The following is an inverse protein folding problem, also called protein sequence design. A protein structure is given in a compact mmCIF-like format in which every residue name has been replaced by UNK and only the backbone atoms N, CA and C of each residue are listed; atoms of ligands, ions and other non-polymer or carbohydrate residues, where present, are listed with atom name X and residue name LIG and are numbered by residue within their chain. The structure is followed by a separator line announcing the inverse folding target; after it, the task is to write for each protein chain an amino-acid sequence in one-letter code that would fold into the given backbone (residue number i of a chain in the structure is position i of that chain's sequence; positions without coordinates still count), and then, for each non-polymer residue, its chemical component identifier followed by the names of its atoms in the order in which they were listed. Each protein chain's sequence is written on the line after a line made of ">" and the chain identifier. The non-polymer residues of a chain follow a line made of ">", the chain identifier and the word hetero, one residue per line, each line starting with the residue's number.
data_IF_014541240638
#
_entry.id   IF_014541240638
#
_cell.length_a   1.000
_cell.length_b   1.000
_cell.length_c   1.000
_cell.angle_alpha   90.00
_cell.angle_beta   90.00
_cell.angle_gamma   90.00
#
_symmetry.space_group_name_H-M   'P 1'
#
loop_
_entity.id
_entity.type
_entity.pdbx_description
1 polymer ?
#
# COMPACT_ATOMS: atom_id res chain seq x y z
N UNK A 1 -4.15 9.67 31.77
CA UNK A 1 -3.05 8.44 31.74
C UNK A 1 -3.76 8.28 30.16
N UNK A 2 -5.39 7.60 30.16
CA UNK A 2 -5.81 7.30 29.15
C UNK A 2 -5.61 8.31 27.73
N UNK A 3 -5.84 9.92 27.60
CA UNK A 3 -5.74 10.57 26.85
C UNK A 3 -4.84 10.91 25.96
N UNK A 4 -3.40 10.40 26.85
CA UNK A 4 -2.20 10.31 26.10
C UNK A 4 -1.52 9.21 25.31
N UNK A 5 -2.40 8.25 25.61
CA UNK A 5 -2.29 6.88 25.03
C UNK A 5 -3.32 6.91 23.58
N UNK A 6 -4.39 7.28 23.68
CA UNK A 6 -5.34 7.51 22.51
C UNK A 6 -4.64 8.25 21.37
N UNK A 7 -4.61 9.61 21.46
CA UNK A 7 -3.47 10.38 21.11
C UNK A 7 -2.08 9.75 20.38
N UNK A 8 -1.42 9.04 20.86
CA UNK A 8 -0.32 8.39 20.21
C UNK A 8 -0.64 7.38 19.50
N UNK A 9 -2.13 6.50 19.80
CA UNK A 9 -2.17 5.66 18.73
C UNK A 9 -2.98 6.21 17.21
N UNK A 10 -3.09 7.51 17.80
CA UNK A 10 -4.14 8.35 16.50
C UNK A 10 -2.87 8.92 16.04
N UNK A 11 -1.49 8.98 16.20
CA UNK A 11 -0.73 9.69 15.58
C UNK A 11 0.37 8.89 15.11
N UNK A 12 0.54 7.21 15.47
CA UNK A 12 0.82 6.59 14.98
C UNK A 12 0.32 5.53 13.71
N UNK A 13 -0.93 5.64 13.62
CA UNK A 13 -2.02 5.49 12.87
C UNK A 13 -1.80 6.44 11.63
N UNK A 14 -2.19 7.83 11.82
CA UNK A 14 -1.52 9.16 10.79
C UNK A 14 -0.72 8.59 10.25
N UNK A 15 1.16 8.51 10.84
CA UNK A 15 2.04 8.12 10.09
C UNK A 15 2.22 6.87 9.13
N UNK A 16 1.31 5.83 9.46
CA UNK A 16 1.23 4.97 8.76
C UNK A 16 -0.28 5.03 7.72
N UNK A 17 -0.78 5.71 7.67
CA UNK A 17 -1.72 6.61 6.34
C UNK A 17 -0.83 7.13 5.46
N UNK A 18 -0.13 8.01 5.97
CA UNK A 18 1.21 8.88 5.25
C UNK A 18 1.86 7.94 4.33
N UNK A 19 2.54 6.95 5.20
CA UNK A 19 3.85 6.40 4.38
C UNK A 19 2.86 5.47 3.57
N UNK A 20 1.74 4.57 3.76
CA UNK A 20 0.93 4.07 2.70
C UNK A 20 0.51 5.00 1.13
N UNK A 21 -0.34 6.19 1.22
CA UNK A 21 0.02 7.11 0.29
C UNK A 21 1.01 7.01 -0.31
N UNK A 22 2.10 7.40 0.09
CA UNK A 22 3.54 7.92 -0.51
C UNK A 22 4.00 6.15 -1.12
N UNK A 23 3.66 5.20 -0.55
CA UNK A 23 3.95 3.98 -0.88
C UNK A 23 3.02 3.48 -2.03
N UNK A 24 1.84 3.62 -2.33
CA UNK A 24 0.73 3.66 -3.23
C UNK A 24 1.33 4.34 -4.41
N UNK A 25 1.57 5.70 -4.42
CA UNK A 25 1.58 6.82 -5.49
C UNK A 25 3.32 6.62 -5.99
N UNK A 26 4.04 6.04 -5.04
CA UNK A 26 5.64 5.45 -5.75
C UNK A 26 5.34 4.34 -6.53
N UNK A 27 4.80 3.47 -6.01
CA UNK A 27 4.21 2.21 -7.26
C UNK A 27 3.99 2.87 -8.38
N UNK A 28 2.66 3.60 -8.13
CA UNK A 28 2.17 4.00 -10.38
C UNK A 28 2.91 4.59 -10.41
N UNK A 29 3.99 5.25 -9.84
CA UNK A 29 5.34 6.15 -10.93
C UNK A 29 6.35 4.96 -11.14
N UNK A 30 6.66 3.62 -10.22
CA UNK A 30 7.48 3.28 -10.42
C UNK A 30 7.16 1.76 -11.81
N UNK A 31 5.69 1.63 -11.72
CA UNK A 31 5.00 0.70 -12.89
C UNK A 31 4.87 1.21 -13.85
N UNK A 32 5.20 2.65 -13.62
CA UNK A 32 4.82 3.24 -15.42
C UNK A 32 2.77 2.97 -16.05
N UNK A 33 2.24 2.97 -15.42
CA UNK A 33 0.93 2.78 -15.39
C UNK A 33 0.18 4.47 -16.12
N UNK A 34 0.97 5.48 -15.90
CA UNK A 34 0.88 6.72 -16.03
C UNK A 34 2.08 7.83 -16.33
N UNK A 35 1.61 7.96 -17.48
CA UNK A 35 2.80 9.23 -18.00
C UNK A 35 3.66 9.73 -16.38
N UNK A 36 4.73 10.04 -16.74
CA UNK A 36 5.85 10.72 -15.69
C UNK A 36 5.40 12.78 -15.66
N UNK A 37 4.89 12.78 -16.32
CA UNK A 37 4.37 14.41 -16.51
C UNK A 37 3.12 14.57 -15.67
N UNK A 38 2.62 13.98 -14.70
CA UNK A 38 1.57 13.73 -13.67
C UNK A 38 2.02 13.45 -12.21
N UNK A 39 3.37 13.35 -12.54
CA UNK A 39 4.09 12.82 -10.84
C UNK A 39 4.77 14.27 -10.76
N UNK A 40 5.02 14.57 -9.45
CA UNK A 40 5.74 15.80 -9.18
C UNK A 40 7.08 15.39 -7.60
N UNK A 41 8.01 15.37 -7.71
CA UNK A 41 9.14 15.28 -6.74
C UNK A 41 8.73 15.98 -5.48
N UNK A 42 8.92 15.20 -4.48
CA UNK A 42 8.55 15.36 -3.16
C UNK A 42 9.63 15.06 -2.26
N UNK A 43 9.94 15.78 -1.10
CA UNK A 43 10.93 15.44 -0.05
C UNK A 43 10.51 14.54 1.00
N UNK A 44 10.40 13.56 1.90
CA UNK A 44 9.75 12.56 2.56
C UNK A 44 10.40 11.67 3.26
N UNK A 45 10.39 12.08 4.44
CA UNK A 45 10.83 11.00 5.59
C UNK A 45 12.82 11.27 4.86
N UNK A 46 13.36 12.06 4.09
CA UNK A 46 14.69 12.43 4.15
C UNK A 46 15.12 11.77 2.97
N UNK A 47 14.06 10.94 1.55
CA UNK A 47 14.01 10.65 0.58
C UNK A 47 13.26 11.38 -0.88
N UNK A 48 13.46 11.55 -1.75
CA UNK A 48 13.43 12.32 -2.48
C UNK A 48 11.81 10.95 -3.47
N UNK A 49 10.54 11.36 -3.20
CA UNK A 49 9.25 10.45 -3.47
C UNK A 49 8.81 11.10 -5.05
N UNK A 50 8.28 10.43 -5.72
CA UNK A 50 7.25 10.74 -6.89
C UNK A 50 5.69 11.19 -6.27
N UNK A 51 4.93 12.27 -6.16
CA UNK A 51 3.93 12.19 -5.26
C UNK A 51 2.45 12.28 -7.12
N UNK A 52 1.53 11.48 -7.27
CA UNK A 52 0.64 12.21 -8.09
C UNK A 52 -0.25 13.30 -8.11
N UNK A 53 -0.19 14.20 -9.27
CA UNK A 53 -1.48 15.69 -9.06
C UNK A 53 -2.33 15.38 -9.96
N UNK A 54 -2.59 14.13 -10.45
CA UNK A 54 -3.76 13.74 -11.21
C UNK A 54 -4.96 14.05 -10.33
N UNK A 55 -5.86 14.84 -10.27
CA UNK A 55 -6.97 15.08 -9.41
C UNK A 55 -7.95 13.62 -8.97
N UNK A 56 -8.22 12.93 -10.05
CA UNK A 56 -8.91 11.61 -9.78
C UNK A 56 -8.28 10.47 -9.31
N UNK A 57 -6.82 10.41 -9.75
CA UNK A 57 -6.25 9.91 -9.13
C UNK A 57 -6.33 9.99 -7.74
N UNK A 58 -5.85 10.93 -7.34
CA UNK A 58 -5.27 11.83 -5.52
C UNK A 58 -6.89 11.27 -5.18
N UNK A 59 -7.98 11.79 -5.44
CA UNK A 59 -9.20 11.26 -4.88
C UNK A 59 -9.35 10.01 -4.37
N UNK A 60 -9.05 9.16 -5.52
CA UNK A 60 -9.69 7.62 -5.44
C UNK A 60 -8.35 6.75 -4.11
N UNK A 61 -7.47 7.35 -4.44
CA UNK A 61 -6.33 7.31 -3.09
C UNK A 61 -6.75 7.67 -1.99
N UNK A 62 -6.64 9.08 -1.78
CA UNK A 62 -6.99 9.79 -0.07
C UNK A 62 -8.44 8.70 0.20
N UNK A 63 -9.78 8.53 -0.65
CA UNK A 63 -11.03 7.73 -0.35
C UNK A 63 -10.69 6.44 0.40
N UNK A 64 -9.72 6.10 -0.17
CA UNK A 64 -9.06 4.36 0.13
C UNK A 64 -8.82 4.60 1.68
N UNK A 65 -7.54 5.44 1.56
CA UNK A 65 -6.91 6.08 2.50
C UNK A 65 -7.55 6.27 4.12
N UNK A 66 -8.59 7.44 3.70
CA UNK A 66 -9.89 7.92 5.18
C UNK A 66 -10.34 6.03 5.63
N UNK A 67 -10.98 5.61 4.54
CA UNK A 67 -12.16 4.46 4.78
C UNK A 67 -10.87 3.60 5.52
N UNK A 68 -9.50 3.05 4.77
CA UNK A 68 -8.85 1.99 5.65
C UNK A 68 -8.33 2.86 7.30
N UNK A 69 -8.18 4.07 7.50
CA UNK A 69 -7.47 4.79 8.28
C UNK A 69 -8.27 4.33 9.89
N UNK A 70 -9.57 4.32 9.89
CA UNK A 70 -10.54 3.59 11.02
C UNK A 70 -10.67 2.08 11.58
N UNK A 71 -9.75 1.49 10.38
CA UNK A 71 -9.71 -0.36 10.74
C UNK A 71 -8.36 -0.13 10.67
N UNK A 72 -7.39 0.23 10.63
CA UNK A 72 -6.17 0.19 10.98
C UNK A 72 -5.91 0.82 12.26
N UNK A 73 -6.86 1.67 12.68
CA UNK A 73 -6.22 2.33 14.06
C UNK A 73 -7.09 0.60 14.84
N UNK A 74 -7.89 0.18 14.40
CA UNK A 74 -8.16 -0.86 15.12
C UNK A 74 -7.94 -2.11 14.71
N UNK A 75 -6.56 -2.17 14.68
CA UNK A 75 -6.27 -3.46 13.62
C UNK A 75 -6.72 -4.36 13.47
N UNK A 76 -7.79 -4.37 12.42
CA UNK A 76 -8.57 -5.10 11.31
C UNK A 76 -8.03 -5.93 9.89
N UNK A 77 -6.94 -4.84 9.99
CA UNK A 77 -6.20 -5.03 8.84
C UNK A 77 -5.07 -5.76 8.54
N UNK A 78 -5.67 -7.28 7.73
CA UNK A 78 -4.08 -7.87 7.54
C UNK A 78 -2.86 -7.35 6.91
N UNK A 79 -3.71 -7.21 5.46
CA UNK A 79 -3.32 -6.92 4.31
C UNK A 79 -3.93 -5.91 3.30
N UNK A 80 -3.23 -5.40 2.73
CA UNK A 80 -3.21 -3.80 2.17
C UNK A 80 -2.31 -4.58 0.81
N UNK A 81 -3.55 -4.30 -0.69
CA UNK A 81 -3.17 -4.95 -2.30
C UNK A 81 -3.07 -3.95 -2.90
N UNK A 82 -1.83 -3.54 -3.29
CA UNK A 82 -2.31 -2.66 -4.97
C UNK A 82 -2.25 -3.53 -6.11
N UNK A 83 -3.37 -3.89 -6.70
CA UNK A 83 -3.14 -4.81 -7.89
C UNK A 83 -2.88 -4.14 -9.18
N UNK A 84 -2.25 -5.21 -9.70
CA UNK A 84 -2.28 -4.39 -11.65
C UNK A 84 -2.61 -5.57 -12.47
N UNK A 85 -3.72 -5.48 -13.50
CA UNK A 85 -4.72 -6.37 -14.16
C UNK A 85 -4.72 -6.20 -15.56
N UNK A 86 -5.31 -7.31 -16.54
CA UNK A 86 -5.46 -6.51 -17.79
C UNK A 86 -6.89 -6.09 -17.63
N UNK A 87 -7.54 -5.72 -18.79
CA UNK A 87 -8.89 -5.16 -18.82
C UNK A 87 -10.56 -5.98 -18.04
N UNK A 88 -10.01 -6.93 -18.67
CA UNK A 88 -10.88 -8.40 -18.01
C UNK A 88 -10.62 -8.65 -16.64
N UNK A 89 -10.15 -7.83 -15.71
CA UNK A 89 -9.15 -8.32 -14.00
C UNK A 89 -9.51 -10.04 -13.88
N UNK A 90 -9.33 -10.75 -15.23
CA UNK A 90 -8.94 -11.86 -14.92
C UNK A 90 -7.92 -12.10 -14.75
N UNK A 91 -6.92 -11.72 -14.59
CA UNK A 91 -5.27 -12.19 -14.72
C UNK A 91 -4.70 -10.96 -14.26
N UNK A 92 -4.03 -11.26 -13.53
CA UNK A 92 -3.19 -10.50 -12.11
C UNK A 92 -1.56 -10.55 -12.67
N UNK A 93 -1.14 -8.91 -13.15
CA UNK A 93 0.53 -9.05 -13.76
C UNK A 93 0.85 -9.07 -12.79
N UNK A 94 0.65 -8.25 -11.80
CA UNK A 94 1.53 -7.80 -10.73
C UNK A 94 0.74 -7.29 -9.36
N UNK A 95 0.97 -7.46 -8.24
CA UNK A 95 0.41 -7.59 -6.55
C UNK A 95 1.59 -7.35 -5.80
N UNK A 96 1.74 -5.28 -5.25
CA UNK A 96 2.15 -5.39 -4.27
C UNK A 96 1.21 -5.89 -2.88
N UNK A 97 1.68 -6.18 -1.79
CA UNK A 97 1.10 -6.61 -0.77
C UNK A 97 2.31 -6.11 0.21
N UNK A 98 1.33 -5.04 1.23
CA UNK A 98 1.82 -4.44 2.58
C UNK A 98 0.69 -5.23 3.66
N UNK A 99 1.96 -6.03 4.71
CA UNK A 99 1.19 -6.29 5.85
C UNK A 99 2.05 -4.80 6.95
N UNK A 100 0.89 -4.39 7.48
CA UNK A 100 1.44 -2.96 8.32
C UNK A 100 0.42 -3.34 9.74
N UNK A 101 1.15 -3.33 10.78
CA UNK A 101 0.84 -3.97 12.21
C UNK A 101 1.51 -3.44 13.37
N UNK A 102 0.62 -1.99 13.32
CA UNK A 102 1.19 -1.21 14.73
C UNK A 102 1.37 -1.77 15.66
N UNK A 103 2.23 -2.00 16.84
CA UNK A 103 2.73 -2.59 17.77
C UNK A 103 2.90 -1.60 18.95
N UNK A 104 1.15 -1.14 19.52
CA UNK A 104 1.16 0.16 20.67
C UNK A 104 0.63 -0.89 22.19
N UNK A 105 2.07 -0.96 22.40
CA UNK A 105 1.89 -1.87 24.10
C UNK A 105 1.44 -0.60 25.36
N UNK A 106 0.84 -1.57 25.79
CA UNK A 106 -0.29 -1.29 27.34
C UNK A 106 0.46 -0.71 28.35
N UNK A 107 1.42 -1.23 28.23
CA UNK A 107 3.03 -1.65 29.22
C UNK A 107 3.11 -0.15 30.45
N UNK A 108 2.74 -0.33 31.46
CA UNK A 108 2.54 1.41 32.19
C UNK A 108 3.57 1.69 32.69
N UNK A 109 5.10 1.24 32.34
CA UNK A 109 6.23 1.34 33.50
C UNK A 109 7.58 1.71 32.01
N UNK A 110 7.17 1.80 30.86
CA UNK A 110 8.41 3.00 30.09
C UNK A 110 8.14 3.54 29.17
N UNK A 111 6.62 4.71 29.42
CA UNK A 111 6.11 5.60 29.07
C UNK A 111 6.99 6.89 29.08
N UNK A 112 7.88 7.31 29.13
CA UNK A 112 9.33 7.71 29.61
C UNK A 112 10.40 8.06 28.37
N UNK A 113 10.41 6.94 27.19
CA UNK A 113 10.95 7.28 26.11
C UNK A 113 10.26 8.00 25.11
N UNK A 114 10.41 9.61 25.18
CA UNK A 114 10.02 10.34 24.43
C UNK A 114 9.10 10.16 23.25
N UNK A 115 7.95 10.75 22.93
CA UNK A 115 7.26 10.21 21.35
C UNK A 115 7.97 10.33 20.26
N UNK A 116 8.76 11.79 20.68
CA UNK A 116 9.98 11.79 19.46
C UNK A 116 10.71 10.88 18.88
N UNK A 117 11.43 9.91 19.54
CA UNK A 117 11.85 8.83 19.42
C UNK A 117 11.17 7.78 18.86
N UNK A 118 9.76 7.45 18.90
CA UNK A 118 8.74 7.13 18.11
C UNK A 118 8.72 7.04 17.18
N UNK A 119 8.24 8.15 16.80
CA UNK A 119 8.25 8.81 15.31
C UNK A 119 9.49 8.79 14.73
N UNK A 120 10.36 8.96 14.99
CA UNK A 120 12.18 9.09 14.64
C UNK A 120 12.67 7.61 14.18
N UNK A 121 11.81 6.15 14.90
CA UNK A 121 11.98 5.18 15.10
C UNK A 121 11.13 4.85 13.47
N UNK A 122 9.55 4.91 13.89
CA UNK A 122 8.73 4.80 12.35
C UNK A 122 9.34 5.61 11.05
N UNK A 123 9.96 6.83 11.05
CA UNK A 123 10.28 7.29 10.09
C UNK A 123 11.75 6.86 9.04
N UNK A 124 12.20 6.31 10.41
CA UNK A 124 13.76 5.38 9.35
C UNK A 124 12.75 4.22 9.31
N UNK A 125 11.82 3.05 9.70
CA UNK A 125 11.54 1.99 9.06
C UNK A 125 10.82 2.38 7.52
N UNK A 126 10.19 3.51 7.63
CA UNK A 126 9.48 4.08 6.68
C UNK A 126 10.81 4.50 5.59
N UNK A 127 11.40 5.07 5.53
CA UNK A 127 12.50 5.45 4.84
C UNK A 127 12.98 4.05 4.17
N UNK A 128 13.42 3.15 5.22
CA UNK A 128 14.15 2.06 4.67
C UNK A 128 13.44 1.35 3.49
N UNK A 129 12.13 1.24 4.09
CA UNK A 129 11.16 0.53 3.06
C UNK A 129 10.82 1.25 1.93
N UNK A 130 10.52 2.25 1.42
CA UNK A 130 10.68 3.07 0.70
C UNK A 130 11.93 2.71 -0.35
N UNK A 131 13.26 3.10 0.08
CA UNK A 131 14.50 2.63 -0.12
C UNK A 131 14.66 1.18 -0.93
N UNK A 132 13.77 0.24 -0.23
CA UNK A 132 13.93 -0.72 -0.65
C UNK A 132 12.50 -1.47 -2.08
N UNK A 133 11.72 -0.68 -1.64
CA UNK A 133 10.85 -0.14 -2.59
C UNK A 133 11.01 0.63 -4.36
N UNK A 134 12.16 1.65 -4.00
CA UNK A 134 12.33 2.39 -5.15
C UNK A 134 13.80 1.33 -6.04
N UNK A 135 14.05 0.16 -5.39
CA UNK A 135 15.35 -0.69 -6.08
C UNK A 135 13.39 -1.74 -6.59
N UNK A 136 12.71 -1.96 -6.99
CA UNK A 136 11.87 -2.61 -7.54
C UNK A 136 11.69 -2.17 -9.02
N UNK A 137 12.14 -1.34 -9.65
CA UNK A 137 11.99 -0.76 -11.07
C UNK A 137 11.93 -2.15 -12.03
N UNK A 138 11.18 -1.95 -12.76
CA UNK A 138 10.08 -3.41 -13.11
C UNK A 138 11.31 -3.36 -14.45
N UNK A 139 11.82 -4.57 -15.17
CA UNK A 139 12.24 -4.84 -15.77
C UNK A 139 12.15 -4.56 -17.32
N UNK A 140 10.33 -4.52 -17.29
CA UNK A 140 10.13 -4.08 -18.52
C UNK A 140 8.86 -3.70 -18.12
N UNK A 141 8.45 -1.57 -18.39
CA UNK A 141 7.50 -1.53 -18.09
C UNK A 141 6.03 -1.87 -18.82
N UNK A 142 4.93 -1.65 -18.10
CA UNK A 142 3.59 -2.33 -18.16
C UNK A 142 3.46 -0.76 -19.02
N UNK A 143 3.44 -1.14 -20.53
CA UNK A 143 3.01 0.13 -21.42
C UNK A 143 1.89 -0.07 -21.72
N UNK A 144 1.09 0.99 -21.59
CA UNK A 144 -0.03 0.99 -22.12
C UNK A 144 0.10 0.99 -23.88
N UNK A 145 -0.26 0.47 -24.48
CA UNK A 145 -0.55 0.76 -26.35
C UNK A 145 -1.82 2.02 -26.82
N UNK A 146 -1.12 2.93 -26.37
CA UNK A 146 -1.83 4.44 -26.87
C UNK A 146 -1.37 4.50 -28.12
N UNK A 147 -1.42 3.55 -29.42
CA UNK A 147 -1.15 3.93 -31.03
C UNK A 147 -3.05 3.68 -31.39
N UNK A 148 -3.31 4.51 -32.00
CA UNK A 148 -4.37 4.56 -32.62
C UNK A 148 -4.25 3.49 -33.91
N UNK A 149 -4.52 2.62 -34.35
CA UNK A 149 -4.63 1.91 -36.02
C UNK A 149 -5.86 1.56 -35.75
N UNK A 150 -6.73 1.52 -36.93
CA UNK A 150 -7.77 0.76 -37.45
C UNK A 150 -7.94 -0.39 -37.37
N UNK A 151 -8.00 -1.70 -36.53
CA UNK A 151 -8.02 -2.92 -36.40
C UNK A 151 -8.83 -3.47 -34.97
N UNK A 152 -9.80 -3.61 -35.68
CA UNK A 152 -11.52 -4.73 -34.37
C UNK A 152 -11.11 -5.66 -33.77
N UNK A 153 -10.82 -5.77 -32.64
CA UNK A 153 -10.98 -7.24 -31.91
C UNK A 153 -9.38 -7.26 -30.79
N UNK A 154 -8.82 -5.87 -29.79
CA UNK A 154 -8.15 -6.45 -29.21
C UNK A 154 -8.16 -5.10 -27.75
N UNK A 155 -9.77 -5.04 -27.48
CA UNK A 155 -9.87 -4.69 -26.44
C UNK A 155 -9.70 -4.90 -24.75
N UNK A 156 -8.88 -6.39 -24.78
CA UNK A 156 -8.14 -7.15 -23.88
C UNK A 156 -6.71 -6.70 -23.14
N UNK A 157 -6.09 -6.03 -23.94
CA UNK A 157 -4.51 -5.40 -23.41
C UNK A 157 -4.94 -4.14 -22.37
N UNK A 158 -5.46 -3.63 -22.45
CA UNK A 158 -5.54 -2.47 -21.53
C UNK A 158 -5.76 -2.48 -19.70
N UNK A 159 -3.92 -2.41 -19.41
CA UNK A 159 -3.68 -2.17 -17.89
C UNK A 159 -5.11 -1.56 -17.01
N UNK A 160 -4.66 -1.89 -16.39
CA UNK A 160 -6.20 -1.27 -14.70
C UNK A 160 -5.02 -1.68 -13.82
N UNK A 161 -5.65 -0.91 -12.72
CA UNK A 161 -5.30 -1.24 -11.57
C UNK A 161 -6.18 -0.96 -10.49
N UNK A 162 -6.02 -1.77 -8.94
CA UNK A 162 -7.45 -1.31 -7.69
C UNK A 162 -6.51 -1.75 -6.45
N UNK A 163 -7.21 -1.32 -5.29
CA UNK A 163 -6.51 -1.25 -4.33
C UNK A 163 -7.56 -1.98 -3.23
N UNK A 164 -7.29 -2.95 -2.71
CA UNK A 164 -7.55 -4.17 -2.38
C UNK A 164 -7.12 -4.34 -0.20
N UNK A 165 -7.71 -5.08 0.53
CA UNK A 165 -7.70 -5.11 1.85
C UNK A 165 -8.31 -6.60 1.86
N UNK A 166 -6.78 -6.90 3.06
CA UNK A 166 -7.88 -8.32 3.38
C UNK A 166 -7.95 -7.92 5.34
N UNK A 167 -9.16 -8.13 5.23
CA UNK A 167 -9.79 -8.39 7.23
C UNK A 167 -8.92 -9.40 7.94
N UNK A 168 -8.33 -9.18 9.48
CA UNK A 168 -8.07 -9.66 10.40
C UNK A 168 -9.32 -10.78 10.37
N UNK A 169 -9.36 -11.98 10.68
CA UNK A 169 -10.31 -12.78 10.60
C UNK A 169 -10.07 -13.07 12.26
N UNK A 170 -11.04 -11.90 13.02
CA UNK A 170 -11.21 -12.78 14.22
C UNK A 170 -12.45 -13.23 14.43
N UNK A 171 -12.68 -14.50 15.19
CA UNK A 171 -13.82 -15.37 15.36
C UNK A 171 -15.19 -14.93 15.51
N UNK A 172 -15.55 -13.48 15.77
CA UNK A 172 -17.02 -13.17 16.46
C UNK A 172 -17.22 -11.87 16.33
N UNK A 173 -16.96 -10.92 15.76
CA UNK A 173 -17.81 -9.62 15.47
C UNK A 173 -17.82 -9.42 13.55
N UNK A 174 -19.52 -9.10 13.83
CA UNK A 174 -19.74 -8.69 12.58
C UNK A 174 -19.36 -7.03 12.50
N UNK A 175 -18.10 -7.12 12.07
CA UNK A 175 -18.11 -5.70 11.36
C UNK A 175 -18.96 -5.55 10.22
N UNK A 176 -19.38 -4.60 10.52
CA UNK A 176 -20.33 -3.90 9.22
C UNK A 176 -19.65 -2.65 9.10
N UNK A 177 -18.86 -3.42 8.26
CA UNK A 177 -17.73 -2.00 7.14
C UNK A 177 -18.40 -2.38 5.98
N UNK A 178 -18.76 -1.14 5.93
CA UNK A 178 -19.58 -0.56 4.46
C UNK A 178 -18.54 -0.51 3.30
N UNK A 179 -18.76 -1.77 3.06
CA UNK A 179 -17.73 -2.85 1.75
C UNK A 179 -18.00 -1.89 0.24
N UNK A 180 -17.76 -0.30 0.37
CA UNK A 180 -18.38 0.25 -1.13
C UNK A 180 -17.29 0.53 -1.80
N UNK A 181 -15.93 0.43 -1.13
CA UNK A 181 -14.49 0.89 -1.84
C UNK A 181 -13.48 0.12 -1.67
N UNK A 182 -13.43 -1.37 -1.38
CA UNK A 182 -12.06 -1.87 -1.63
C UNK A 182 -12.66 -4.15 -2.17
N UNK A 183 -12.38 -4.09 -2.52
CA UNK A 183 -12.51 -5.62 -3.00
C UNK A 183 -11.85 -6.23 -2.09
N UNK A 184 -12.21 -7.55 -1.00
CA UNK A 184 -12.00 -8.42 -0.16
C UNK A 184 -10.86 -9.33 -1.75
N UNK A 185 -9.77 -9.78 -0.73
CA UNK A 185 -8.82 -10.67 -1.66
C UNK A 185 -9.39 -11.59 -2.29
N UNK A 186 -10.06 -11.73 -3.60
CA UNK A 186 -10.28 -12.82 -4.21
C UNK A 186 -9.38 -13.98 -3.86
N UNK A 187 -9.04 -15.08 -4.14
CA UNK A 187 -8.37 -16.42 -4.16
C UNK A 187 -8.13 -16.58 -5.64
N UNK A 188 -7.69 -15.54 -5.59
CA UNK A 188 -7.03 -16.17 -6.93
C UNK A 188 -5.96 -17.21 -7.02
N UNK A 189 -6.04 -17.83 -8.07
CA UNK A 189 -4.83 -18.93 -7.58
C UNK A 189 -3.73 -18.68 -7.49
N UNK A 190 -3.32 -18.67 -6.62
CA UNK A 190 -1.67 -18.25 -6.16
C UNK A 190 -0.82 -18.89 -7.42
N UNK A 191 -0.94 -20.14 -7.92
CA UNK A 191 0.05 -21.12 -8.50
C UNK A 191 0.71 -20.19 -9.39
N UNK A 192 -0.25 -19.17 -10.02
CA UNK A 192 0.70 -18.54 -11.54
C UNK A 192 1.44 -17.47 -11.29
N UNK A 193 1.58 -16.99 -9.83
CA UNK A 193 2.38 -16.22 -9.35
C UNK A 193 3.51 -16.61 -8.67
N UNK A 194 4.60 -15.57 -8.79
CA UNK A 194 5.79 -15.89 -8.07
C UNK A 194 5.71 -15.00 -6.90
N UNK A 195 6.24 -15.15 -5.45
CA UNK A 195 6.14 -14.03 -4.51
C UNK A 195 7.71 -13.65 -4.26
N UNK A 196 7.87 -12.49 -4.22
CA UNK A 196 9.31 -12.36 -3.76
C UNK A 196 9.03 -11.39 -2.53
N UNK A 197 9.96 -11.35 -1.41
CA UNK A 197 10.01 -10.23 -0.31
C UNK A 197 10.70 -9.33 -0.45
N UNK A 198 10.11 -8.19 -0.86
CA UNK A 198 10.71 -6.94 -0.85
C UNK A 198 11.53 -6.28 0.64
N UNK A 199 10.85 -5.96 1.26
CA UNK A 199 10.75 -6.04 2.71
C UNK A 199 10.47 -6.69 3.59
N UNK A 200 10.77 -6.82 4.92
CA UNK A 200 10.73 -7.33 6.02
C UNK A 200 11.09 -6.78 7.21
N UNK A 201 10.33 -5.60 8.35
CA UNK A 201 11.33 -4.89 9.63
C UNK A 201 9.90 -6.03 11.03
N UNK A 202 10.70 -6.18 11.69
CA UNK A 202 9.98 -6.52 12.88
C UNK A 202 10.50 -5.16 13.71
N UNK A 203 10.05 -4.84 14.45
CA UNK A 203 10.42 -3.63 15.59
C UNK A 203 9.43 -3.92 16.63
N UNK A 204 10.08 -3.66 18.01
CA UNK A 204 8.69 -3.02 19.29
C UNK A 204 7.78 -2.34 19.11
N UNK A 205 7.30 -1.80 17.91
CA UNK A 205 7.05 -0.40 17.32
C UNK A 205 5.87 -0.72 16.08
N UNK A 206 6.71 -1.56 15.25
CA UNK A 206 5.84 -1.76 13.32
C UNK A 206 6.60 -3.32 13.48
N UNK A 207 4.73 -3.95 12.75
CA UNK A 207 6.03 -5.05 12.23
C UNK A 207 5.54 -4.27 11.10
N UNK A 208 6.11 -4.31 9.98
CA UNK A 208 6.40 -4.31 8.08
C UNK A 208 6.64 -4.94 7.44
N UNK A 209 5.58 -5.56 6.77
CA UNK A 209 6.30 -6.73 5.01
C UNK A 209 5.70 -6.01 4.38
N UNK A 210 6.56 -5.98 2.97
CA UNK A 210 6.23 -5.37 1.89
C UNK A 210 6.98 -7.13 0.83
N UNK A 211 5.76 -7.51 0.54
CA UNK A 211 5.94 -8.24 -0.76
C UNK A 211 5.39 -7.87 -2.38
N UNK A 212 6.18 -8.50 -3.32
CA UNK A 212 5.68 -8.07 -4.77
C UNK A 212 5.52 -9.97 -5.32
N UNK A 213 4.49 -9.86 -6.06
CA UNK A 213 3.75 -11.04 -6.61
C UNK A 213 3.72 -10.56 -8.27
N UNK A 214 4.52 -11.75 -8.78
CA UNK A 214 4.47 -11.46 -10.31
C UNK A 214 4.28 -12.44 -11.04
N UNK A 215 3.75 -12.12 -11.98
CA UNK A 215 3.19 -13.39 -13.14
C UNK A 215 4.66 -14.12 -13.24
N UNK A 216 4.62 -15.22 -13.27
CA UNK A 216 5.75 -16.28 -13.52
C UNK A 216 5.43 -16.37 -14.95
N UNK A 217 7.08 -15.76 -15.31
CA UNK A 217 7.51 -16.34 -16.62
C UNK A 217 6.95 -17.70 -17.09
N UNK A 218 5.99 -18.06 -18.32
CA UNK A 218 5.80 -18.97 -18.82
C UNK A 218 6.71 -18.99 -19.77
#
# INVERSE_FOLDING_TARGET
>A
MRVTEKHLRDEVTNRCIEFLDIAINFILYIEQIYSNDIFEKRLKYNLIVYECHDIEIQNYISDFLNQIKSLLHKQLIDQIGFVITTNNENEILRRYIIELHPIIEHSSNTIHTNGNYLFAELDSIFSTCLIELMRQIPISPLTISTENDDDDDDDNDQIRWKLQIRLCHQRNSKFEVEETFYEQFKLIDNCLLSLKQIKSVHSQRLNIQIMCQDKKAT
#
